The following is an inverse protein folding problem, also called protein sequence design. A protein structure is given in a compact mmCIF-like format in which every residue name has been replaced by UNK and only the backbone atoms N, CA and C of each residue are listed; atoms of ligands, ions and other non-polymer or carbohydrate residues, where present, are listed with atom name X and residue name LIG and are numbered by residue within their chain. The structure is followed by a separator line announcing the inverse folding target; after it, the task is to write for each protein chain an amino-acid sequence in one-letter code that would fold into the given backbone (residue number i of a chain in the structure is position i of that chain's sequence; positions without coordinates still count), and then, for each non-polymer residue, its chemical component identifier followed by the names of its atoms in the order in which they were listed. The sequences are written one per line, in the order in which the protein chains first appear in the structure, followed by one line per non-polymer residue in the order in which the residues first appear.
data_IF_568919068315
#
_entry.id   IF_568919068315
#
_cell.length_a   1.000
_cell.length_b   1.000
_cell.length_c   1.000
_cell.angle_alpha   90.00
_cell.angle_beta   90.00
_cell.angle_gamma   90.00
#
_symmetry.space_group_name_H-M   'P 1'
#
loop_
_entity.id
_entity.type
_entity.pdbx_description
1 polymer ?
#
# COMPACT_ATOMS: atom_id res chain seq x y z
N UNK A 1 16.08 6.64 -1.69
CA UNK A 1 14.89 5.80 -2.16
C UNK A 1 14.55 5.19 -0.48
N UNK A 2 13.64 4.77 -0.16
CA UNK A 2 13.26 3.77 0.77
C UNK A 2 12.60 2.60 0.24
N UNK A 3 13.35 1.45 1.26
CA UNK A 3 12.79 -0.12 0.72
C UNK A 3 11.79 -0.30 2.04
N UNK A 4 11.40 -1.18 2.34
CA UNK A 4 10.17 -2.21 2.60
C UNK A 4 10.43 -3.91 2.31
N UNK A 5 10.88 -4.47 3.26
CA UNK A 5 10.77 -5.81 3.27
C UNK A 5 9.30 -6.31 3.35
N UNK A 6 9.43 -7.70 2.86
CA UNK A 6 8.27 -7.96 2.99
C UNK A 6 8.06 -8.66 4.64
N UNK A 7 8.78 -8.89 5.16
CA UNK A 7 9.31 -9.13 6.97
C UNK A 7 9.07 -7.33 7.33
N UNK A 8 8.16 -6.73 7.36
CA UNK A 8 8.59 -5.57 7.76
C UNK A 8 9.34 -5.48 9.49
N UNK A 9 8.94 -6.39 10.17
CA UNK A 9 8.77 -6.20 11.72
C UNK A 9 10.57 -6.65 11.58
N UNK A 10 11.48 -6.98 10.63
CA UNK A 10 13.05 -7.44 10.61
C UNK A 10 13.37 -5.64 10.62
N UNK A 11 13.05 -4.77 10.47
CA UNK A 11 13.16 -3.33 10.14
C UNK A 11 12.64 -1.97 11.35
N UNK A 12 12.39 -3.28 12.27
CA UNK A 12 12.36 -1.96 13.34
C UNK A 12 13.31 -2.76 14.59
N UNK A 13 14.41 -1.60 14.90
CA UNK A 13 15.45 -1.74 15.56
C UNK A 13 15.50 -0.96 16.88
N UNK A 14 14.96 0.07 17.35
CA UNK A 14 14.30 1.06 18.28
C UNK A 14 13.80 0.33 19.14
N UNK A 15 13.98 0.82 20.67
CA UNK A 15 13.22 0.58 22.16
C UNK A 15 11.57 1.05 21.84
N UNK A 16 10.97 2.07 21.08
CA UNK A 16 10.03 2.69 21.31
C UNK A 16 9.71 3.37 19.63
N UNK A 17 8.56 3.26 19.82
CA UNK A 17 8.13 3.96 18.08
C UNK A 17 8.17 5.38 17.87
N UNK A 18 8.73 5.89 18.77
CA UNK A 18 8.88 7.46 18.54
C UNK A 18 10.38 7.50 18.50
N UNK A 19 11.24 6.45 19.00
CA UNK A 19 12.37 6.46 17.98
C UNK A 19 12.89 5.85 16.73
N UNK A 20 12.01 5.18 16.37
CA UNK A 20 12.01 4.19 15.19
C UNK A 20 11.12 5.52 14.32
N UNK A 21 10.52 5.93 14.58
CA UNK A 21 10.09 7.62 13.65
C UNK A 21 11.40 8.47 13.77
N UNK A 22 12.53 9.34 14.39
CA UNK A 22 13.31 9.87 14.48
C UNK A 22 14.63 9.69 14.30
N UNK A 23 14.71 7.80 14.35
CA UNK A 23 15.83 7.51 14.08
C UNK A 23 16.40 7.98 12.38
N UNK A 24 15.13 7.78 11.38
CA UNK A 24 16.11 8.67 9.97
C UNK A 24 15.63 9.28 9.58
N UNK A 25 14.87 10.28 10.75
CA UNK A 25 14.93 12.19 10.78
C UNK A 25 14.70 12.35 11.54
N UNK A 26 16.40 13.09 12.43
CA UNK A 26 16.71 13.67 13.56
C UNK A 26 16.42 15.00 13.78
N UNK A 27 15.76 15.68 12.40
CA UNK A 27 15.14 17.17 12.30
C UNK A 27 13.46 17.75 11.91
N UNK A 28 12.96 16.01 12.52
CA UNK A 28 11.51 16.26 12.83
C UNK A 28 11.50 16.71 14.20
N UNK A 29 10.51 17.71 14.34
CA UNK A 29 10.12 18.54 15.66
C UNK A 29 8.77 17.34 16.17
N UNK A 30 9.03 17.42 17.48
CA UNK A 30 7.78 17.29 18.25
C UNK A 30 6.35 16.71 17.35
N UNK A 31 6.14 18.66 17.29
CA UNK A 31 5.10 18.38 16.22
C UNK A 31 4.80 17.57 15.71
N UNK A 32 6.00 17.51 14.65
CA UNK A 32 5.46 16.90 13.05
C UNK A 32 5.47 15.24 13.67
N UNK A 33 6.28 15.04 14.54
CA UNK A 33 6.23 13.57 15.11
C UNK A 33 4.63 13.20 15.81
N UNK A 34 3.86 14.28 16.35
CA UNK A 34 2.67 13.89 16.44
C UNK A 34 1.73 13.73 15.69
N UNK A 35 2.25 14.34 14.62
CA UNK A 35 0.83 14.46 13.35
C UNK A 35 1.03 13.16 12.83
N UNK A 36 2.43 13.11 12.77
CA UNK A 36 2.70 11.32 11.56
C UNK A 36 2.51 10.22 12.52
N UNK A 37 2.28 10.24 13.80
CA UNK A 37 2.06 9.24 14.76
C UNK A 37 0.61 9.29 14.59
N UNK A 38 -0.72 10.30 14.93
CA UNK A 38 -1.78 10.27 14.21
C UNK A 38 -2.09 10.31 13.11
N UNK A 39 -1.39 10.16 11.75
CA UNK A 39 -1.68 9.41 10.70
C UNK A 39 -1.85 7.92 10.42
N UNK A 40 -0.48 7.46 11.38
CA UNK A 40 -0.12 6.38 11.71
C UNK A 40 -0.98 5.37 12.28
N UNK A 41 -1.96 6.01 12.82
CA UNK A 41 -3.25 5.37 13.99
C UNK A 41 -2.39 4.82 15.26
N UNK A 42 -1.22 4.98 15.49
CA UNK A 42 0.09 4.58 16.83
C UNK A 42 0.22 5.26 17.29
N UNK A 43 -0.53 6.86 17.60
CA UNK A 43 -0.11 8.11 18.84
C UNK A 43 0.05 7.35 20.05
N UNK A 44 -0.95 6.78 20.97
CA UNK A 44 -1.63 5.80 21.90
C UNK A 44 -0.04 4.88 21.92
N UNK A 45 0.59 4.17 21.41
CA UNK A 45 1.66 3.77 21.49
C UNK A 45 3.04 4.20 21.53
N UNK A 46 3.06 5.46 21.39
CA UNK A 46 4.85 5.89 20.94
C UNK A 46 5.58 6.14 21.47
N UNK A 47 5.34 5.46 22.83
CA UNK A 47 6.67 5.18 23.80
C UNK A 47 6.73 3.43 24.03
N UNK A 48 5.65 2.69 23.64
CA UNK A 48 5.90 1.26 23.52
C UNK A 48 6.96 0.51 22.47
N UNK A 49 7.33 -0.59 22.59
CA UNK A 49 8.37 -1.40 22.06
C UNK A 49 7.56 -2.08 21.04
N UNK A 50 8.05 -1.49 19.48
CA UNK A 50 7.93 -1.37 18.16
C UNK A 50 6.96 -3.08 17.86
N UNK A 51 7.90 -3.81 18.35
CA UNK A 51 7.36 -5.45 18.32
C UNK A 51 6.42 -6.10 19.29
N UNK A 52 6.01 -5.33 20.21
CA UNK A 52 4.48 -5.66 20.82
C UNK A 52 3.59 -4.74 20.30
N UNK A 53 3.43 -4.15 19.35
CA UNK A 53 2.22 -3.95 18.39
C UNK A 53 1.59 -4.97 17.55
N UNK A 54 0.03 -4.85 16.89
CA UNK A 54 -0.04 -6.16 16.33
C UNK A 54 0.75 -5.51 15.06
N UNK A 55 0.47 -6.48 13.85
CA UNK A 55 1.13 -7.01 12.87
C UNK A 55 0.81 -5.82 11.86
N UNK A 56 -0.31 -5.38 11.94
CA UNK A 56 -0.56 -4.11 10.93
C UNK A 56 -0.30 -2.42 11.35
N UNK A 57 -0.55 -2.54 12.74
CA UNK A 57 0.20 -1.51 13.42
C UNK A 57 2.16 -1.32 13.24
N UNK A 58 2.20 -2.62 13.63
CA UNK A 58 3.93 -2.39 12.96
C UNK A 58 4.71 -2.12 11.68
N UNK A 59 4.25 -2.37 9.91
CA UNK A 59 3.35 -1.85 9.48
C UNK A 59 3.47 -0.41 9.19
N UNK A 60 2.48 0.10 9.59
CA UNK A 60 2.61 1.53 10.09
C UNK A 60 3.41 2.37 10.14
N UNK A 61 4.25 1.82 10.95
CA UNK A 61 5.62 1.95 11.95
C UNK A 61 6.74 2.50 10.82
N UNK A 62 7.02 0.78 10.20
CA UNK A 62 7.68 1.15 9.34
C UNK A 62 7.45 1.49 8.30
N UNK A 63 6.29 1.49 7.29
CA UNK A 63 5.68 2.95 6.81
C UNK A 63 6.34 4.49 6.84
N UNK A 64 6.13 4.84 8.44
CA UNK A 64 5.85 6.29 8.54
C UNK A 64 7.47 6.41 8.85
N UNK A 65 8.47 5.17 9.46
CA UNK A 65 9.70 5.53 9.30
C UNK A 65 10.09 5.83 7.92
N UNK A 66 9.72 5.34 6.83
CA UNK A 66 9.88 5.36 5.03
C UNK A 66 9.86 6.87 4.72
N UNK A 67 8.26 7.52 5.39
CA UNK A 67 7.86 8.55 5.04
C UNK A 67 8.22 9.69 5.91
N UNK A 68 8.84 9.63 6.48
CA UNK A 68 9.08 10.44 7.71
C UNK A 68 10.64 11.32 7.17
N UNK A 69 11.49 10.48 6.14
CA UNK A 69 12.36 10.82 5.38
C UNK A 69 11.93 11.46 4.25
N UNK A 70 12.69 12.79 4.12
CA UNK A 70 12.56 13.93 3.01
C UNK A 70 12.83 13.65 1.74
N UNK A 71 14.17 13.15 1.77
CA UNK A 71 14.63 12.71 0.82
C UNK A 71 14.41 11.41 -0.20
N UNK A 72 13.56 10.54 0.68
CA UNK A 72 13.05 9.48 0.02
C UNK A 72 12.12 9.82 -0.91
N UNK A 73 12.54 9.96 -2.55
CA UNK A 73 11.69 10.36 -3.44
C UNK A 73 10.93 8.59 -4.15
N UNK A 74 11.31 7.68 -3.75
CA UNK A 74 11.01 6.59 -4.36
C UNK A 74 10.91 5.34 -3.31
N UNK A 75 9.54 5.03 -2.86
CA UNK A 75 9.62 3.82 -1.92
C UNK A 75 9.27 2.86 -2.87
N UNK A 76 10.25 1.56 -3.04
CA UNK A 76 9.84 0.20 -3.02
C UNK A 76 9.18 -0.72 -1.35
N UNK A 77 8.05 -1.00 -1.89
CA UNK A 77 7.42 -2.11 -1.17
C UNK A 77 7.14 -3.21 -1.63
N UNK A 78 7.53 -4.52 -0.88
CA UNK A 78 7.53 -5.70 -0.76
C UNK A 78 6.58 -6.15 -0.32
N UNK A 79 4.83 -6.95 -0.75
CA UNK A 79 4.39 -7.34 -0.36
C UNK A 79 3.54 -6.87 0.73
N UNK A 80 3.08 -5.34 0.77
CA UNK A 80 2.68 -4.15 1.95
C UNK A 80 1.60 -5.23 2.34
N UNK A 81 0.86 -5.69 1.40
CA UNK A 81 -0.64 -6.81 2.27
C UNK A 81 -0.89 -7.58 2.89
N UNK A 82 0.46 -8.05 3.06
CA UNK A 82 0.35 -9.62 3.42
C UNK A 82 0.37 -9.84 4.77
N UNK A 83 -0.79 -10.46 5.46
CA UNK A 83 -1.36 -10.84 7.09
C UNK A 83 -2.05 -9.57 7.27
N UNK A 84 -2.60 -8.42 6.50
CA UNK A 84 -3.35 -7.62 6.90
C UNK A 84 -4.75 -7.86 7.06
N UNK A 85 -4.96 -7.10 7.93
CA UNK A 85 -6.87 -7.27 8.08
C UNK A 85 -7.33 -5.91 7.12
N UNK A 86 -8.51 -6.17 6.90
CA UNK A 86 -9.40 -5.27 5.95
C UNK A 86 -9.36 -3.32 6.59
N UNK A 87 -9.41 -3.27 7.66
CA UNK A 87 -9.00 -2.47 8.01
C UNK A 87 -7.70 -1.50 7.96
N UNK A 88 -6.91 -2.52 8.42
CA UNK A 88 -5.32 -2.33 8.04
C UNK A 88 -5.20 -1.95 6.45
N UNK A 89 -5.66 -2.66 5.89
CA UNK A 89 -5.61 -2.47 4.33
C UNK A 89 -5.77 -1.03 3.70
N UNK A 90 -7.19 -0.72 4.33
CA UNK A 90 -7.50 1.00 4.08
C UNK A 90 -6.67 1.84 4.81
N UNK A 91 -6.29 1.65 6.10
CA UNK A 91 -5.04 2.78 6.26
C UNK A 91 -3.79 2.85 5.68
N UNK A 92 -3.20 1.30 5.36
CA UNK A 92 -2.39 1.41 4.06
C UNK A 92 -2.64 2.25 2.60
N UNK A 93 -3.99 2.18 2.60
CA UNK A 93 -3.92 2.81 1.37
C UNK A 93 -4.05 4.16 1.15
N UNK A 94 -4.56 4.50 2.27
CA UNK A 94 -4.34 5.93 2.80
C UNK A 94 -2.91 6.59 2.97
N UNK A 95 -2.44 5.99 3.34
CA UNK A 95 -1.09 6.20 3.90
C UNK A 95 -0.30 6.29 2.30
N UNK A 96 -0.63 5.37 1.60
CA UNK A 96 0.28 5.09 0.17
C UNK A 96 -0.22 6.21 -0.73
N UNK A 97 -1.73 6.85 -0.19
CA UNK A 97 -2.10 8.39 -1.24
C UNK A 97 -1.50 9.49 -0.66
N UNK A 98 -1.17 9.48 0.19
CA UNK A 98 -0.81 10.51 1.24
C UNK A 98 0.74 10.77 1.11
N UNK A 99 1.33 9.75 0.66
CA UNK A 99 2.97 9.85 0.05
C UNK A 99 3.18 9.87 -0.97
N UNK A 100 2.05 9.89 -2.10
CA UNK A 100 1.64 10.26 -3.48
C UNK A 100 1.33 11.19 -4.02
N UNK A 101 0.40 11.99 -3.32
CA UNK A 101 0.33 13.67 -3.01
C UNK A 101 1.02 14.41 -2.41
N UNK A 102 2.09 14.02 -1.83
CA UNK A 102 3.71 14.94 -1.52
C UNK A 102 4.81 14.23 -2.52
N UNK A 103 4.36 14.26 -3.37
CA UNK A 103 5.26 14.20 -5.03
C UNK A 103 6.22 12.79 -4.55
N UNK A 104 5.89 11.70 -4.08
CA UNK A 104 6.97 10.24 -3.68
C UNK A 104 6.06 9.26 -4.58
N UNK A 105 7.15 8.86 -5.76
CA UNK A 105 6.59 8.15 -6.47
C UNK A 105 6.81 6.34 -5.53
N UNK A 106 5.51 5.40 -5.56
CA UNK A 106 5.51 4.36 -5.16
C UNK A 106 5.31 3.35 -6.11
N UNK A 107 6.55 2.13 -5.53
CA UNK A 107 6.44 0.92 -6.53
C UNK A 107 6.90 -0.15 -5.67
N UNK A 108 5.32 -0.62 -5.60
CA UNK A 108 4.25 -1.95 -4.85
C UNK A 108 4.73 -3.43 -5.33
N UNK A 109 5.32 -4.56 -4.95
CA UNK A 109 4.91 -5.88 -5.57
C UNK A 109 3.69 -6.05 -4.90
N UNK A 110 2.31 -6.76 -5.40
CA UNK A 110 1.78 -7.21 -5.03
C UNK A 110 0.45 -8.67 -5.32
N UNK A 111 0.06 -9.84 -4.83
CA UNK A 111 -0.94 -10.11 -5.38
C UNK A 111 -2.49 -9.77 -5.25
N UNK A 112 -2.69 -8.65 -4.57
CA UNK A 112 -3.52 -8.15 -4.11
C UNK A 112 -3.76 -7.47 -5.15
N UNK A 113 -5.16 -7.99 -5.80
CA UNK A 113 -5.51 -7.13 -7.10
C UNK A 113 -6.61 -5.99 -6.70
N UNK A 114 -7.19 -6.15 -5.34
CA UNK A 114 -8.43 -5.02 -5.13
C UNK A 114 -6.81 -3.85 -5.00
N UNK A 115 -6.44 -3.57 -4.16
CA UNK A 115 -5.13 -2.82 -3.65
C UNK A 115 -4.74 -2.20 -5.20
N UNK A 116 -4.06 -3.30 -5.83
CA UNK A 116 -3.80 -2.97 -7.22
C UNK A 116 -4.59 -1.88 -7.80
N UNK A 117 -5.92 -2.50 -8.59
CA UNK A 117 -7.13 -2.04 -8.79
C UNK A 117 -7.24 -0.56 -8.58
N UNK A 118 -7.10 -0.10 -6.82
CA UNK A 118 -7.81 0.91 -6.58
C UNK A 118 -6.53 2.23 -6.23
N UNK A 119 -5.27 1.61 -6.28
CA UNK A 119 -4.57 2.50 -6.29
C UNK A 119 -3.22 3.11 -7.03
N UNK A 120 -2.90 1.76 -8.23
CA UNK A 120 -1.86 1.97 -9.13
C UNK A 120 -2.15 2.47 -10.02
N UNK A 121 -1.30 3.91 -10.60
CA UNK A 121 -1.67 4.42 -11.95
C UNK A 121 -0.86 3.76 -13.35
N UNK A 122 -0.57 2.62 -12.97
CA UNK A 122 0.27 1.72 -13.81
C UNK A 122 0.92 0.56 -13.24
N UNK A 123 0.24 -0.50 -13.78
CA UNK A 123 0.56 -2.09 -13.18
C UNK A 123 1.74 -2.71 -14.28
N UNK A 124 2.59 -3.08 -14.07
CA UNK A 124 3.47 -4.40 -14.76
C UNK A 124 2.99 -6.01 -14.03
N UNK A 125 2.96 -6.70 -15.04
CA UNK A 125 2.27 -7.90 -14.79
C UNK A 125 3.53 -8.47 -15.06
N UNK A 126 3.79 -9.59 -14.41
CA UNK A 126 5.08 -10.36 -13.90
C UNK A 126 4.68 -11.80 -14.29
N UNK A 127 4.92 -12.79 -15.53
CA UNK A 127 5.05 -14.52 -15.25
C UNK A 127 6.17 -14.91 -15.54
N UNK A 128 6.76 -15.72 -15.02
CA UNK A 128 7.79 -17.05 -15.77
C UNK A 128 9.07 -16.07 -15.99
N UNK A 129 9.01 -14.96 -15.33
CA UNK A 129 10.65 -14.31 -15.02
C UNK A 129 10.85 -13.05 -16.12
N UNK A 130 9.36 -12.92 -16.74
CA UNK A 130 9.27 -12.37 -18.03
C UNK A 130 7.55 -10.85 -17.50
N UNK A 131 7.85 -9.61 -17.74
CA UNK A 131 6.86 -8.61 -18.13
C UNK A 131 5.82 -9.28 -19.14
N UNK A 132 4.53 -9.39 -18.90
CA UNK A 132 3.71 -10.25 -19.84
C UNK A 132 3.00 -9.02 -20.33
N UNK A 133 2.56 -7.73 -19.78
CA UNK A 133 1.43 -6.89 -19.52
C UNK A 133 2.20 -5.78 -18.91
N UNK A 134 2.08 -4.41 -19.27
CA UNK A 134 2.15 -3.12 -18.98
C UNK A 134 1.18 -2.34 -19.49
N UNK A 135 0.49 -1.47 -18.33
CA UNK A 135 -0.40 -0.65 -18.77
C UNK A 135 -1.08 -0.25 -17.52
N UNK A 136 -2.34 0.75 -17.37
CA UNK A 136 -3.04 1.22 -16.37
C UNK A 136 -3.68 -0.07 -15.79
N UNK A 137 -4.30 0.09 -14.86
CA UNK A 137 -5.41 -1.19 -14.00
C UNK A 137 -6.54 -1.41 -14.81
N UNK A 138 -7.13 -0.34 -15.40
CA UNK A 138 -8.12 -1.00 -16.18
C UNK A 138 -8.00 -1.38 -17.72
N UNK A 139 -6.78 -1.36 -18.38
CA UNK A 139 -6.32 -2.09 -19.44
C UNK A 139 -6.06 -2.98 -18.86
N UNK A 140 -5.25 -3.35 -17.80
CA UNK A 140 -4.70 -4.39 -17.19
C UNK A 140 -5.87 -5.84 -16.80
N UNK A 141 -6.62 -5.38 -16.40
CA UNK A 141 -7.62 -6.24 -15.28
C UNK A 141 -8.98 -6.53 -16.17
N UNK A 142 -9.22 -5.40 -17.03
CA UNK A 142 -10.43 -5.96 -18.12
C UNK A 142 -9.74 -7.19 -19.56
N UNK A 143 -9.02 -6.82 -19.48
CA UNK A 143 -7.96 -8.11 -20.62
C UNK A 143 -8.21 -9.43 -20.14
N UNK A 144 -8.66 -10.48 -20.10
CA UNK A 144 -8.53 -11.83 -19.91
C UNK A 144 -7.60 -12.58 -20.39
N UNK A 145 -7.14 -12.42 -21.45
CA UNK A 145 -5.84 -12.99 -21.67
C UNK A 145 -4.52 -12.75 -20.95
N UNK A 146 -4.45 -11.63 -20.32
CA UNK A 146 -3.45 -10.36 -19.84
C UNK A 146 -3.60 -11.48 -18.57
N UNK A 147 -4.76 -11.55 -17.75
CA UNK A 147 -5.14 -12.32 -16.63
C UNK A 147 -4.81 -13.61 -16.50
N UNK A 148 -5.30 -14.35 -17.60
CA UNK A 148 -4.70 -15.78 -18.01
C UNK A 148 -3.14 -15.83 -18.04
N UNK A 149 -2.35 -15.07 -19.00
CA UNK A 149 -1.04 -15.70 -19.01
C UNK A 149 -0.09 -14.89 -17.24
N UNK A 150 -0.65 -14.18 -16.87
CA UNK A 150 -0.32 -13.43 -15.47
C UNK A 150 -0.71 -14.64 -14.31
N UNK A 151 -1.34 -15.30 -14.38
CA UNK A 151 -2.33 -16.40 -13.69
C UNK A 151 -2.97 -16.00 -12.72
N UNK A 152 -3.39 -14.67 -12.70
CA UNK A 152 -4.24 -13.50 -12.16
C UNK A 152 -5.65 -13.81 -11.71
N UNK A 153 -6.41 -14.01 -10.85
CA UNK A 153 -8.09 -14.03 -10.33
C UNK A 153 -8.73 -12.87 -11.18
N UNK A 154 -9.63 -13.16 -12.01
CA UNK A 154 -10.80 -12.07 -12.27
C UNK A 154 -10.87 -11.36 -11.20
N UNK A 155 -10.72 -9.76 -11.47
CA UNK A 155 -11.60 -8.57 -10.18
C UNK A 155 -12.79 -9.43 -9.81
N UNK A 156 -13.13 -9.48 -8.28
CA UNK A 156 -14.50 -9.32 -8.23
C UNK A 156 -16.20 -8.52 -9.05
N UNK A 157 -15.54 -7.12 -8.85
CA UNK A 157 -16.05 -5.61 -9.35
C UNK A 157 -15.90 -5.75 -10.65
N UNK A 158 -15.14 -6.88 -11.71
CA UNK A 158 -15.54 -7.15 -13.01
C UNK A 158 -16.68 -7.87 -13.28
N UNK A 159 -16.59 -9.23 -12.51
CA UNK A 159 -17.95 -10.01 -12.26
C UNK A 159 -18.93 -9.61 -12.31
N UNK A 160 -18.82 -8.90 -10.61
CA UNK A 160 -20.24 -8.27 -10.85
C UNK A 160 -21.25 -6.90 -11.76
N UNK A 161 -20.00 -6.19 -12.42
CA UNK A 161 -20.80 -5.09 -13.43
C UNK A 161 -20.99 -6.04 -14.63
N UNK A 162 -20.26 -7.35 -15.39
CA UNK A 162 -20.90 -8.48 -16.36
C UNK A 162 -22.09 -8.99 -15.79
N UNK A 163 -22.80 -9.19 -14.54
CA UNK A 163 -23.69 -9.68 -14.23
C UNK A 163 -24.28 -8.63 -13.94
N UNK A 164 -24.49 -7.08 -13.20
CA UNK A 164 -25.59 -6.21 -13.42
C UNK A 164 -25.56 -5.58 -15.03
N UNK A 165 -24.93 -6.30 -16.17
CA UNK A 165 -24.96 -5.25 -17.76
C UNK A 165 -24.63 -4.29 -17.38
N UNK A 166 -23.58 -3.25 -16.66
CA UNK A 166 -22.84 -2.57 -16.67
C UNK A 166 -21.59 -2.09 -17.15
N UNK A 167 -21.15 -1.11 -17.69
CA UNK A 167 -19.79 -1.18 -17.97
C UNK A 167 -18.69 -1.81 -17.40
N UNK A 168 -17.95 -2.29 -17.72
CA UNK A 168 -16.77 -3.08 -16.80
C UNK A 168 -15.82 -2.24 -15.90
N UNK A 169 -15.88 -2.54 -14.34
CA UNK A 169 -15.50 -1.93 -13.04
C UNK A 169 -14.81 -2.62 -12.84
N UNK A 170 -13.60 -2.38 -12.34
CA UNK A 170 -13.03 -3.04 -11.29
C UNK A 170 -12.31 -2.58 -9.65
N UNK A 171 -13.31 -1.22 -9.76
CA UNK A 171 -13.47 -0.88 -7.99
C UNK A 171 -14.79 -1.12 -8.25
N UNK A 172 -15.12 -1.32 -6.43
CA UNK A 172 -16.20 -0.58 -5.86
C UNK A 172 -16.87 0.54 -6.36
N UNK A 173 -16.04 1.55 -5.80
CA UNK A 173 -16.07 2.78 -6.47
C UNK A 173 -16.72 2.88 -7.64
N UNK A 174 -15.95 2.67 -8.47
CA UNK A 174 -16.88 2.21 -10.39
C UNK A 174 -18.08 1.99 -10.32
N UNK A 175 -18.52 0.42 -9.42
CA UNK A 175 -19.91 0.16 -9.43
C UNK A 175 -20.85 0.89 -9.07
N UNK A 176 -20.57 1.74 -8.15
CA UNK A 176 -21.91 2.55 -7.01
C UNK A 176 -21.78 3.95 -7.88
N UNK A 177 -21.38 4.27 -8.93
CA UNK A 177 -21.70 5.38 -9.93
C UNK A 177 -22.19 4.74 -10.66
N UNK A 178 -22.86 3.59 -11.15
CA UNK A 178 -23.44 3.05 -12.05
C UNK A 178 -24.27 2.95 -11.74
N UNK A 179 -24.88 2.22 -9.85
CA UNK A 179 -25.82 1.66 -9.52
C UNK A 179 -26.51 2.94 -8.38
N UNK A 180 -25.74 4.05 -7.86
CA UNK A 180 -26.71 5.47 -7.29
C UNK A 180 -26.77 6.32 -8.37
#
# INVERSE_FOLDING_TARGET
IGYMLQEADLMLLNDSVREELLWNNKTMTEKELDILLHKLHVYHYRDDFPLALSKGQRLRVVLGALLSRRDNELLLLDEPTTGQDQKSLENLSMLLSYAAEQGKTIFFCTHDIELASSLADRIFVLAQGHFVAVGAPHEIFSNKEVLRMGGLSIPPMLELSEYLGIDPCITVKEVMRHVL
#
